data_IF_722515605202
#
_entry.id   IF_722515605202
#
_cell.length_a   1.000
_cell.length_b   1.000
_cell.length_c   1.000
_cell.angle_alpha   90.00
_cell.angle_beta   90.00
_cell.angle_gamma   90.00
#
_symmetry.space_group_name_H-M   'P 1'
#
loop_
_entity.id
_entity.type
_entity.pdbx_description
1 polymer ?
#
# COMPACT_ATOMS: atom_id res chain seq x y z
N UNK A 1 7.28 4.26 -24.35
CA UNK A 1 6.51 3.88 -22.99
C UNK A 1 7.24 4.10 -21.60
N UNK A 2 6.87 5.03 -20.37
CA UNK A 2 7.43 5.01 -19.54
C UNK A 2 7.50 4.11 -18.34
N UNK A 3 8.48 3.72 -17.60
CA UNK A 3 7.77 2.89 -16.38
C UNK A 3 8.56 3.42 -15.36
N UNK A 4 7.67 3.72 -14.30
CA UNK A 4 7.93 4.52 -12.76
C UNK A 4 7.98 3.81 -11.74
N UNK A 5 8.75 3.66 -10.49
CA UNK A 5 8.92 2.80 -9.42
C UNK A 5 9.21 4.03 -8.46
N UNK A 6 8.19 4.13 -7.43
CA UNK A 6 8.01 4.71 -6.30
C UNK A 6 7.87 4.06 -5.09
N UNK A 7 9.17 4.34 -4.36
CA UNK A 7 8.74 3.28 -2.97
C UNK A 7 8.06 4.41 -2.04
N UNK A 8 6.99 4.21 -1.61
CA UNK A 8 5.70 4.85 -0.93
C UNK A 8 6.49 4.83 0.74
N UNK A 9 7.11 3.68 0.81
CA UNK A 9 7.92 3.25 2.31
C UNK A 9 9.19 2.25 2.29
N UNK A 10 10.08 2.60 2.94
CA UNK A 10 11.10 1.64 2.99
C UNK A 10 11.55 1.13 4.22
N UNK A 11 10.58 1.38 5.50
CA UNK A 11 10.65 0.82 6.80
C UNK A 11 10.58 -0.59 6.98
N UNK A 12 10.99 -1.17 7.89
CA UNK A 12 10.54 -2.46 8.34
C UNK A 12 8.96 -2.20 9.25
N UNK A 13 8.26 -3.60 9.47
CA UNK A 13 7.29 -3.89 9.91
C UNK A 13 6.75 -2.45 11.00
N UNK A 14 7.63 -2.13 12.15
CA UNK A 14 6.84 -1.23 12.67
C UNK A 14 7.39 0.55 12.54
N UNK A 15 8.01 0.40 11.20
CA UNK A 15 8.45 2.01 10.61
C UNK A 15 9.72 2.08 11.59
N UNK A 16 10.13 3.77 11.30
CA UNK A 16 11.16 4.63 12.00
C UNK A 16 10.55 5.74 12.56
N UNK A 17 10.09 6.54 13.33
CA UNK A 17 10.28 5.61 14.87
C UNK A 17 9.53 4.29 15.12
N UNK A 18 10.31 3.13 16.00
CA UNK A 18 9.35 2.64 16.14
C UNK A 18 8.26 3.02 17.74
N UNK A 19 7.13 2.43 17.78
CA UNK A 19 6.50 2.06 18.82
C UNK A 19 7.06 1.33 20.14
N UNK A 20 7.42 1.72 20.99
CA UNK A 20 8.36 1.48 21.85
C UNK A 20 9.49 1.71 21.78
N UNK A 21 10.22 0.92 21.26
CA UNK A 21 11.90 1.24 20.73
C UNK A 21 12.32 2.48 20.34
N UNK A 22 11.44 3.40 19.75
CA UNK A 22 11.66 4.13 19.17
C UNK A 22 12.58 4.40 18.06
N UNK A 23 13.74 5.28 18.24
CA UNK A 23 14.66 5.71 17.02
C UNK A 23 15.78 4.62 17.02
N UNK A 24 16.04 3.59 17.58
CA UNK A 24 16.83 2.76 17.76
C UNK A 24 18.53 3.86 17.78
N UNK A 25 19.19 3.60 16.47
CA UNK A 25 20.61 3.98 16.16
C UNK A 25 20.36 4.83 15.00
N UNK A 26 19.12 5.49 15.10
CA UNK A 26 18.67 6.55 14.20
C UNK A 26 18.94 7.81 14.76
N UNK A 27 19.65 8.96 14.00
CA UNK A 27 19.21 10.41 14.60
C UNK A 27 18.16 10.66 14.44
N UNK A 28 17.13 11.26 15.32
CA UNK A 28 16.28 11.62 15.60
C UNK A 28 15.62 13.25 15.13
N UNK A 29 16.68 13.74 14.74
CA UNK A 29 16.73 15.14 13.82
C UNK A 29 16.82 15.02 12.67
N UNK A 30 17.02 13.95 12.06
CA UNK A 30 17.32 14.14 10.57
C UNK A 30 15.99 13.47 9.90
N UNK A 31 15.00 14.55 9.56
CA UNK A 31 13.68 14.14 8.56
C UNK A 31 13.71 12.67 8.33
N UNK A 32 15.03 12.65 7.13
CA UNK A 32 15.20 11.56 6.59
C UNK A 32 15.03 10.19 7.41
N UNK A 33 15.34 10.05 8.55
CA UNK A 33 15.29 8.60 9.08
C UNK A 33 13.92 8.55 9.57
N UNK A 34 12.88 9.08 9.42
CA UNK A 34 11.61 8.85 9.54
C UNK A 34 10.71 7.75 8.57
N UNK A 35 10.72 6.66 8.50
CA UNK A 35 10.12 6.00 7.53
C UNK A 35 9.33 5.43 7.75
N UNK A 36 7.85 5.10 6.61
CA UNK A 36 7.30 4.63 6.53
C UNK A 36 6.97 3.19 6.26
N UNK A 37 6.27 1.85 7.03
CA UNK A 37 6.57 0.94 5.98
C UNK A 37 5.86 0.47 4.74
N UNK A 38 6.82 -0.33 4.59
CA UNK A 38 7.16 -0.87 2.83
C UNK A 38 5.64 -1.20 2.20
N UNK A 39 5.78 -0.14 0.83
CA UNK A 39 4.88 -0.13 0.21
C UNK A 39 5.82 -0.04 -1.31
N UNK A 40 4.84 -0.33 -2.70
CA UNK A 40 5.86 0.12 -3.90
C UNK A 40 4.80 0.06 -4.91
N UNK A 41 4.90 1.89 -5.52
CA UNK A 41 3.78 2.08 -6.58
C UNK A 41 4.57 1.99 -8.15
N UNK A 42 4.32 1.00 -8.78
CA UNK A 42 4.57 0.80 -10.30
C UNK A 42 3.78 1.51 -11.42
N UNK A 43 4.11 1.90 -12.41
CA UNK A 43 3.53 3.03 -12.67
C UNK A 43 4.00 2.95 -14.08
N UNK A 44 2.98 2.34 -15.48
CA UNK A 44 3.43 2.13 -16.69
C UNK A 44 2.64 3.31 -17.52
N UNK A 45 2.84 3.81 -18.33
CA UNK A 45 2.83 4.76 -19.54
C UNK A 45 3.18 5.40 -20.90
N UNK A 46 2.00 5.49 -21.69
CA UNK A 46 2.28 5.40 -22.81
C UNK A 46 1.68 6.06 -23.41
N UNK A 47 1.12 6.83 -25.06
CA UNK A 47 0.45 7.65 -25.30
C UNK A 47 -1.02 7.62 -25.76
N UNK A 48 -1.15 6.18 -25.24
CA UNK A 48 -3.10 5.36 -24.69
C UNK A 48 -2.98 5.52 -23.07
N UNK A 49 -2.76 5.65 -22.42
CA UNK A 49 -2.98 5.54 -21.20
C UNK A 49 -1.56 5.24 -20.02
N UNK A 50 -2.67 4.84 -19.33
CA UNK A 50 -2.16 4.57 -17.45
C UNK A 50 -2.35 3.37 -16.78
N UNK A 51 -1.26 2.66 -16.24
CA UNK A 51 -1.34 1.60 -15.47
C UNK A 51 -0.92 1.75 -13.90
N UNK A 52 -1.46 1.63 -13.14
CA UNK A 52 -0.95 1.96 -11.86
C UNK A 52 -1.41 0.51 -10.74
N UNK A 53 -0.55 0.07 -10.50
CA UNK A 53 -0.11 -1.02 -9.58
C UNK A 53 0.66 -0.76 -8.38
N UNK A 54 -0.48 -0.94 -6.82
CA UNK A 54 0.31 -0.80 -6.23
C UNK A 54 1.22 -2.34 -5.23
N UNK A 55 1.82 -2.27 -5.08
CA UNK A 55 2.45 -3.42 -4.10
C UNK A 55 2.18 -3.63 -2.62
N UNK A 56 1.37 -4.37 -2.47
CA UNK A 56 1.33 -4.48 -0.47
C UNK A 56 0.09 -2.97 -0.02
N UNK A 57 -0.42 -3.32 1.03
CA UNK A 57 -1.19 -1.86 1.62
C UNK A 57 -0.93 -2.01 2.87
N UNK A 58 -0.10 -0.82 3.13
CA UNK A 58 0.61 -0.56 4.33
C UNK A 58 0.19 -0.20 5.33
N UNK A 59 -0.09 -0.12 6.35
CA UNK A 59 -0.94 0.76 7.86
C UNK A 59 -0.74 2.16 7.77
N UNK A 60 0.49 2.62 6.61
CA UNK A 60 0.64 4.13 6.01
C UNK A 60 -0.19 4.32 5.39
N UNK A 61 -0.59 3.67 4.61
CA UNK A 61 -1.08 3.85 2.93
C UNK A 61 -1.79 4.97 2.42
N UNK A 62 -2.69 5.54 3.25
CA UNK A 62 -3.40 6.54 3.47
C UNK A 62 -2.28 7.94 3.02
N UNK A 63 -1.13 8.44 3.96
CA UNK A 63 -0.31 9.11 3.65
C UNK A 63 0.18 8.72 2.52
N UNK A 64 0.75 7.71 1.91
CA UNK A 64 1.44 7.16 1.13
C UNK A 64 0.75 7.54 -0.17
N UNK A 65 -0.40 7.20 -0.25
CA UNK A 65 -1.28 7.22 -1.59
C UNK A 65 -1.65 9.29 -1.72
N UNK A 66 -1.74 9.67 -0.38
CA UNK A 66 -1.97 11.11 -0.54
C UNK A 66 -0.52 12.11 -1.00
N UNK A 67 0.36 11.74 -0.88
CA UNK A 67 2.04 12.00 -0.97
C UNK A 67 1.82 11.53 -2.19
N UNK A 68 2.01 10.53 -2.61
CA UNK A 68 1.94 10.55 -4.36
C UNK A 68 1.01 10.56 -4.91
N UNK A 69 0.20 11.91 -4.90
CA UNK A 69 -1.20 11.81 -5.21
C UNK A 69 -1.34 10.84 -6.19
N UNK A 70 -2.12 9.43 -6.09
CA UNK A 70 -2.72 8.52 -6.30
C UNK A 70 -4.29 8.11 -6.17
N UNK A 71 -5.12 8.90 -7.24
CA UNK A 71 -6.42 8.80 -7.55
C UNK A 71 -6.94 7.64 -8.22
N UNK A 72 -6.17 7.04 -8.73
CA UNK A 72 -6.83 5.62 -9.32
C UNK A 72 -5.41 4.43 -9.25
N UNK A 73 -6.32 3.19 -8.82
CA UNK A 73 -4.88 1.86 -8.66
C UNK A 73 -6.22 1.26 -9.63
N UNK A 74 -5.10 0.27 -10.34
CA UNK A 74 -5.73 -0.30 -11.53
C UNK A 74 -5.58 -1.83 -10.89
N UNK A 75 -4.81 -2.37 -10.43
CA UNK A 75 -4.65 -3.56 -9.42
C UNK A 75 -3.45 -3.01 -8.14
N UNK A 76 -3.67 -4.13 -7.10
CA UNK A 76 -2.76 -4.38 -5.69
C UNK A 76 -2.59 -5.56 -5.79
N UNK A 77 -1.18 -6.04 -5.62
CA UNK A 77 -0.32 -7.30 -4.98
C UNK A 77 0.03 -7.22 -4.12
N UNK A 78 -0.57 -8.32 -3.11
CA UNK A 78 -0.13 -8.53 -2.02
C UNK A 78 0.91 -9.88 -1.97
N UNK A 79 1.99 -9.20 -1.36
CA UNK A 79 3.13 -10.68 -1.47
C UNK A 79 2.77 -11.28 -0.11
N UNK A 80 2.31 -11.15 0.61
CA UNK A 80 2.00 -12.02 1.95
C UNK A 80 1.04 -11.41 3.06
N UNK A 81 0.67 -12.84 3.65
CA UNK A 81 -0.50 -11.73 5.15
C UNK A 81 -0.23 -11.03 6.26
N UNK A 82 1.17 -10.88 6.25
CA UNK A 82 1.55 -10.11 7.50
C UNK A 82 0.94 -8.23 7.32
N UNK A 83 0.87 -8.02 8.75
CA UNK A 83 -0.10 -6.72 9.10
C UNK A 83 0.94 -5.73 8.38
N UNK A 84 1.81 -5.80 8.37
CA UNK A 84 2.89 -4.48 7.69
C UNK A 84 2.86 -4.43 5.76
N UNK A 85 2.14 -5.42 5.54
CA UNK A 85 2.06 -5.40 3.89
C UNK A 85 -0.16 -5.60 3.64
N UNK A 86 -0.22 -5.90 4.91
CA UNK A 86 -2.17 -6.09 4.28
C UNK A 86 -3.06 -5.28 5.12
N UNK A 87 -2.45 -4.06 6.62
CA UNK A 87 -3.82 -3.52 7.06
C UNK A 87 -4.02 -2.09 6.69
N UNK A 88 -3.42 -1.86 5.50
CA UNK A 88 -3.69 -0.54 5.06
C UNK A 88 -4.85 -0.63 3.61
N UNK A 89 -5.32 -1.79 3.39
CA UNK A 89 -6.39 -2.33 2.68
C UNK A 89 -7.63 -1.45 2.67
N UNK A 90 -7.94 -1.32 3.87
CA UNK A 90 -9.47 -0.19 4.32
C UNK A 90 -9.26 0.73 3.43
N UNK A 91 -7.95 1.49 2.93
CA UNK A 91 -7.82 3.03 2.77
C UNK A 91 -8.17 2.53 0.95
N UNK A 92 -8.35 1.61 0.44
CA UNK A 92 -8.74 1.59 -0.58
C UNK A 92 -9.75 2.07 -1.12
N UNK A 93 -10.79 1.55 0.22
CA UNK A 93 -12.42 2.10 0.03
C UNK A 93 -12.73 3.46 -0.61
N UNK A 94 -11.89 4.56 -0.21
CA UNK A 94 -11.87 5.90 -0.76
C UNK A 94 -12.02 6.03 -2.59
N UNK A 95 -11.31 5.12 -3.19
CA UNK A 95 -10.97 4.91 -4.67
C UNK A 95 -12.45 4.09 -4.94
N UNK A 96 -12.52 3.04 -4.27
CA UNK A 96 -13.54 2.51 -4.87
C UNK A 96 -14.60 3.41 -4.73
N UNK A 97 -15.11 4.03 -3.85
CA UNK A 97 -16.46 4.58 -3.62
C UNK A 97 -16.41 5.54 -4.51
N UNK A 98 -15.34 6.73 -5.00
CA UNK A 98 -15.11 7.51 -5.52
C UNK A 98 -15.62 7.07 -7.12
N UNK A 99 -14.75 5.77 -7.44
CA UNK A 99 -14.88 5.61 -8.90
C UNK A 99 -16.30 4.53 -9.27
N UNK A 100 -17.03 4.19 -8.52
CA UNK A 100 -17.67 3.61 -8.21
C UNK A 100 -17.34 2.12 -8.95
N UNK A 101 -16.09 1.94 -9.27
CA UNK A 101 -15.57 0.55 -9.45
C UNK A 101 -14.77 -0.13 -8.47
N UNK A 102 -14.82 -1.46 -8.85
CA UNK A 102 -13.85 -2.53 -7.86
C UNK A 102 -12.41 -2.56 -8.18
N UNK A 103 -11.13 -2.51 -7.73
CA UNK A 103 -10.33 -2.71 -7.36
C UNK A 103 -9.63 -4.10 -7.51
N UNK A 104 -9.03 -4.93 -8.48
CA UNK A 104 -8.73 -6.27 -8.48
C UNK A 104 -7.24 -6.29 -7.58
N UNK A 105 -7.61 -7.44 -7.28
CA UNK A 105 -6.48 -7.57 -6.34
C UNK A 105 -5.69 -9.23 -6.47
N UNK A 106 -4.34 -9.29 -6.37
CA UNK A 106 -3.58 -10.20 -7.01
C UNK A 106 -3.14 -10.87 -5.97
N UNK A 107 -3.26 -12.00 -5.52
CA UNK A 107 -2.33 -12.82 -4.50
C UNK A 107 -2.43 -14.12 -4.35
N UNK A 108 -1.51 -14.95 -3.75
CA UNK A 108 -1.71 -16.65 -3.52
C UNK A 108 -2.77 -16.48 -2.47
N UNK A 109 -3.32 -18.12 -2.88
CA UNK A 109 -4.34 -18.75 -2.04
C UNK A 109 -4.28 -18.51 -0.59
N UNK A 110 -3.35 -19.13 0.23
CA UNK A 110 -2.68 -18.67 1.19
C UNK A 110 -3.32 -17.50 1.86
N UNK A 111 -2.67 -16.21 1.02
CA UNK A 111 -2.93 -14.87 1.84
C UNK A 111 -4.26 -14.35 1.30
N UNK A 112 -5.02 -14.81 0.25
CA UNK A 112 -6.71 -15.02 0.33
C UNK A 112 -7.50 -15.24 1.36
N UNK A 113 -7.25 -16.61 1.58
CA UNK A 113 -7.94 -17.20 2.74
C UNK A 113 -7.60 -16.43 3.78
N UNK A 114 -6.45 -15.82 4.57
CA UNK A 114 -6.07 -15.02 5.46
C UNK A 114 -6.94 -13.43 5.67
N UNK A 115 -6.74 -12.85 4.02
CA UNK A 115 -7.21 -11.79 3.98
C UNK A 115 -8.98 -11.60 3.68
N UNK A 116 -9.24 -12.56 3.47
CA UNK A 116 -10.83 -13.00 2.96
C UNK A 116 -11.62 -13.34 4.95
N UNK A 117 -10.71 -13.80 5.59
CA UNK A 117 -11.07 -13.78 7.04
C UNK A 117 -11.10 -12.50 7.66
N UNK A 118 -9.73 -11.76 7.87
CA UNK A 118 -9.61 -10.88 8.59
C UNK A 118 -10.39 -9.79 8.05
N UNK A 119 -10.62 -9.36 6.79
CA UNK A 119 -11.19 -8.57 5.93
C UNK A 119 -12.06 -8.43 4.80
N UNK A 120 -13.30 -9.18 5.60
CA UNK A 120 -13.88 -9.69 4.89
C UNK A 120 -15.03 -8.78 4.09
N UNK A 121 -15.29 -7.62 4.59
CA UNK A 121 -15.95 -6.82 4.11
C UNK A 121 -15.61 -5.94 3.15
N UNK A 122 -14.19 -5.82 2.74
CA UNK A 122 -13.39 -5.44 1.69
C UNK A 122 -13.62 -6.35 0.07
N UNK A 123 -14.15 -7.56 0.36
CA UNK A 123 -13.95 -9.19 -0.76
C UNK A 123 -16.11 -8.66 -0.83
N UNK A 124 -16.78 -8.26 -0.43
CA UNK A 124 -18.17 -8.57 -0.44
C UNK A 124 -18.73 -6.86 -1.08
N UNK A 125 -19.75 -7.37 -2.11
CA UNK A 125 -20.58 -6.19 -2.58
C UNK A 125 -21.49 -5.22 -1.35
N UNK A 126 -21.38 -3.97 -1.39
CA UNK A 126 -22.17 -3.34 -0.23
C UNK A 126 -23.61 -3.01 -0.76
#
# INVERSE_FOLDING_TARGET
MRLVFTILGCGSSGGVPRVGSGWGACDPTNPKNRRRRCSLLVERSDGRGRTRVLVDTSPDLREQLLDAEVDWLDGVLFTHEHADQTHGIDDLRGLVIHHRRRIDVYLDEPTARALRLRFAYCFTTP
#
